data_IF_154182519052
#
_entry.id   IF_154182519052
#
_cell.length_a   1.000
_cell.length_b   1.000
_cell.length_c   1.000
_cell.angle_alpha   90.00
_cell.angle_beta   90.00
_cell.angle_gamma   90.00
#
_symmetry.space_group_name_H-M   'P 1'
#
loop_
_entity.id
_entity.type
_entity.pdbx_description
1 polymer ?
#
# COMPACT_ATOMS: atom_id res chain seq x y z
N UNK A 1 16.49 -33.48 -8.74
CA UNK A 1 17.09 -32.52 -7.69
C UNK A 1 15.47 -31.83 -7.32
N UNK A 2 14.76 -32.57 -6.71
CA UNK A 2 13.16 -32.07 -6.38
C UNK A 2 12.79 -32.11 -5.05
N UNK A 3 13.94 -32.35 -4.25
CA UNK A 3 13.58 -33.19 -2.80
C UNK A 3 14.02 -32.25 -1.52
N UNK A 4 14.14 -30.86 -1.69
CA UNK A 4 14.99 -29.75 -0.45
C UNK A 4 13.60 -28.50 -0.28
N UNK A 5 12.50 -28.94 -0.55
CA UNK A 5 11.85 -27.62 0.33
C UNK A 5 10.79 -28.29 0.75
N UNK A 6 10.81 -29.37 2.02
CA UNK A 6 9.62 -29.84 2.85
C UNK A 6 10.68 -29.94 4.19
N UNK A 7 10.03 -28.91 4.80
CA UNK A 7 10.13 -28.93 6.50
C UNK A 7 10.92 -27.92 6.77
N UNK A 8 10.99 -27.08 6.64
CA UNK A 8 11.28 -25.37 7.54
C UNK A 8 10.42 -24.70 8.45
N UNK A 9 10.42 -25.89 9.73
CA UNK A 9 9.22 -25.62 10.57
C UNK A 9 9.81 -24.07 11.19
N UNK A 10 9.01 -23.33 11.23
CA UNK A 10 9.08 -21.61 11.40
C UNK A 10 9.08 -22.28 13.24
N UNK A 11 10.33 -21.76 14.04
CA UNK A 11 10.02 -22.26 15.44
C UNK A 11 8.71 -21.35 16.19
N UNK A 12 7.81 -21.83 16.78
CA UNK A 12 7.07 -21.04 17.73
C UNK A 12 7.43 -19.72 18.36
N UNK A 13 7.36 -18.43 17.89
CA UNK A 13 7.89 -17.22 17.84
C UNK A 13 7.72 -17.07 19.91
N UNK A 14 8.63 -16.84 20.18
CA UNK A 14 8.88 -16.62 21.44
C UNK A 14 8.22 -15.12 21.86
N UNK A 15 7.44 -14.94 22.78
CA UNK A 15 6.68 -13.65 22.81
C UNK A 15 8.11 -12.49 23.52
N UNK A 16 8.40 -11.95 22.14
CA UNK A 16 9.63 -11.02 22.10
C UNK A 16 9.13 -9.66 22.94
N UNK A 17 9.41 -9.09 23.99
CA UNK A 17 8.79 -7.98 24.44
C UNK A 17 9.52 -6.29 23.50
N UNK A 18 7.86 -6.22 23.46
CA UNK A 18 7.99 -4.90 22.06
C UNK A 18 9.78 -4.44 22.46
N UNK A 19 10.65 -3.73 21.18
CA UNK A 19 11.64 -2.80 21.17
C UNK A 19 10.98 -2.06 22.29
N UNK A 20 11.59 -1.25 23.23
CA UNK A 20 10.99 0.02 23.96
C UNK A 20 11.59 1.42 22.34
N UNK A 21 10.71 2.01 22.68
CA UNK A 21 10.71 3.07 21.74
C UNK A 21 11.86 4.00 21.71
N UNK A 22 12.98 4.35 21.08
CA UNK A 22 13.90 5.49 21.26
C UNK A 22 13.19 6.94 22.53
N UNK A 23 13.99 7.18 23.35
CA UNK A 23 14.12 7.98 24.69
C UNK A 23 12.79 9.03 23.90
N UNK A 24 13.04 9.39 22.68
CA UNK A 24 12.98 10.82 21.92
C UNK A 24 11.80 10.96 21.05
N UNK A 25 10.81 9.89 20.90
CA UNK A 25 9.76 9.79 20.75
C UNK A 25 9.26 10.09 19.59
N UNK A 26 10.04 9.45 18.52
CA UNK A 26 9.73 9.34 16.92
C UNK A 26 10.78 8.13 16.26
N UNK A 27 10.13 7.63 15.50
CA UNK A 27 10.38 6.36 14.94
C UNK A 27 11.48 7.41 13.78
N UNK A 28 12.10 8.29 13.90
CA UNK A 28 12.77 9.08 12.82
C UNK A 28 13.99 8.38 12.44
N UNK A 29 14.26 8.47 10.84
CA UNK A 29 15.80 7.78 10.26
C UNK A 29 17.09 7.93 11.39
N UNK A 30 17.57 6.77 11.60
CA UNK A 30 19.02 6.78 12.12
C UNK A 30 19.95 8.02 12.32
N UNK A 31 20.07 8.93 13.41
CA UNK A 31 21.08 10.08 12.79
C UNK A 31 22.49 9.38 12.10
N UNK A 32 22.67 8.44 11.60
CA UNK A 32 23.94 8.10 10.49
C UNK A 32 23.13 7.77 9.40
N UNK A 33 22.20 7.65 8.91
CA UNK A 33 20.75 7.55 8.13
C UNK A 33 21.79 8.31 7.05
N UNK A 34 22.01 7.73 5.47
CA UNK A 34 22.52 8.13 4.17
C UNK A 34 21.71 7.98 3.32
N UNK A 35 20.96 9.46 2.24
CA UNK A 35 20.04 9.00 1.69
C UNK A 35 20.12 9.99 0.63
N UNK A 36 19.80 10.01 -0.49
CA UNK A 36 20.03 11.19 -1.95
C UNK A 36 18.75 10.97 -2.60
N UNK A 37 18.47 12.46 -3.10
CA UNK A 37 17.84 12.97 -4.20
C UNK A 37 18.01 12.29 -5.32
N UNK A 38 17.09 11.10 -6.38
CA UNK A 38 17.30 10.57 -7.40
C UNK A 38 16.37 11.31 -8.44
N UNK A 39 16.79 12.29 -9.74
CA UNK A 39 15.62 12.51 -10.58
C UNK A 39 16.76 12.58 -12.08
N UNK A 40 16.00 12.95 -13.03
CA UNK A 40 15.71 13.16 -13.94
C UNK A 40 16.42 14.69 -14.57
N UNK A 41 16.53 15.77 -13.46
CA UNK A 41 16.52 16.77 -13.87
C UNK A 41 17.55 17.62 -12.79
N UNK A 42 18.98 17.68 -13.04
CA UNK A 42 19.77 18.37 -11.70
C UNK A 42 19.43 19.60 -10.93
N UNK A 43 18.63 20.57 -12.05
CA UNK A 43 18.32 21.71 -11.17
C UNK A 43 17.13 21.55 -10.83
N UNK A 44 16.00 20.59 -11.04
CA UNK A 44 14.92 20.57 -9.84
C UNK A 44 15.05 19.79 -8.43
N UNK A 45 16.16 18.83 -8.72
CA UNK A 45 16.64 18.65 -7.41
C UNK A 45 17.61 18.75 -6.48
N UNK A 46 18.48 20.07 -7.42
CA UNK A 46 18.75 21.10 -6.54
C UNK A 46 18.19 22.10 -5.81
N UNK A 47 16.87 22.69 -6.82
CA UNK A 47 15.89 23.23 -6.34
C UNK A 47 14.77 22.73 -4.87
N UNK A 48 14.48 20.95 -5.06
CA UNK A 48 14.22 20.28 -4.12
C UNK A 48 14.98 20.41 -2.77
N UNK A 49 16.25 19.98 -2.96
CA UNK A 49 17.24 19.68 -2.05
C UNK A 49 17.28 21.41 -1.05
N UNK A 50 17.00 22.44 -2.11
CA UNK A 50 16.89 23.88 -1.18
C UNK A 50 16.11 24.10 -0.20
N UNK A 51 14.85 23.69 -0.95
CA UNK A 51 13.84 23.47 -0.18
C UNK A 51 13.65 22.63 1.18
N UNK A 52 14.19 21.81 1.09
CA UNK A 52 14.51 20.61 2.20
C UNK A 52 15.08 21.41 3.10
N UNK A 53 16.25 21.75 2.75
CA UNK A 53 17.57 22.70 3.45
C UNK A 53 16.77 23.75 4.38
N UNK A 54 15.85 24.26 4.20
CA UNK A 54 14.90 25.69 4.90
C UNK A 54 14.03 24.77 6.02
N UNK A 55 13.82 23.45 5.70
CA UNK A 55 13.01 22.92 7.15
C UNK A 55 14.27 21.93 7.86
N UNK A 56 15.05 21.67 7.27
CA UNK A 56 16.20 20.62 7.91
C UNK A 56 17.52 21.48 7.29
N UNK A 57 18.59 22.13 8.35
CA UNK A 57 19.48 22.26 7.66
C UNK A 57 20.47 21.47 6.81
N UNK A 58 20.57 19.92 7.85
CA UNK A 58 20.91 18.69 7.42
C UNK A 58 21.14 18.70 5.70
N UNK A 59 19.89 18.89 4.94
CA UNK A 59 19.58 18.60 4.08
C UNK A 59 19.82 19.48 3.26
N UNK A 60 21.20 20.52 3.53
CA UNK A 60 21.73 21.28 2.07
C UNK A 60 22.78 20.71 1.64
N UNK A 61 23.67 19.44 2.22
CA UNK A 61 24.47 18.70 1.47
C UNK A 61 23.86 17.30 0.77
N UNK A 62 22.48 17.23 0.90
CA UNK A 62 22.05 15.88 0.16
C UNK A 62 22.41 15.49 -1.11
N UNK A 63 23.06 14.31 -1.37
CA UNK A 63 23.47 13.95 -2.49
C UNK A 63 22.66 13.90 -3.40
N UNK A 64 22.73 14.50 -4.87
CA UNK A 64 21.77 14.28 -5.93
C UNK A 64 22.35 13.21 -7.22
N UNK A 65 21.29 12.34 -7.11
CA UNK A 65 21.81 11.29 -8.36
C UNK A 65 20.95 11.66 -9.73
N UNK A 66 21.56 12.02 -10.52
CA UNK A 66 20.90 12.58 -12.08
C UNK A 66 20.27 11.13 -12.76
N UNK A 67 18.85 10.37 -12.92
CA UNK A 67 18.94 9.23 -13.07
C UNK A 67 17.56 10.02 -13.95
N UNK A 68 17.37 9.95 -15.38
CA UNK A 68 15.99 9.50 -15.89
C UNK A 68 15.70 7.86 -15.77
N UNK A 69 14.38 7.43 -15.98
CA UNK A 69 13.54 6.61 -15.83
C UNK A 69 14.38 5.69 -17.36
N UNK A 70 14.25 6.08 -18.36
CA UNK A 70 14.93 6.03 -19.83
C UNK A 70 16.14 5.26 -20.31
N UNK A 71 17.20 5.89 -18.77
CA UNK A 71 18.57 5.47 -19.04
C UNK A 71 18.55 4.05 -17.74
N UNK A 72 18.42 2.94 -18.22
CA UNK A 72 19.21 2.10 -17.39
C UNK A 72 20.85 1.66 -16.90
N UNK A 73 21.23 2.17 -17.57
CA UNK A 73 22.56 2.02 -16.68
C UNK A 73 22.82 3.32 -15.54
N UNK A 74 22.13 4.40 -15.09
CA UNK A 74 22.02 5.58 -14.17
C UNK A 74 21.09 4.47 -13.17
N UNK A 75 20.17 3.87 -13.71
CA UNK A 75 19.19 3.46 -12.67
C UNK A 75 19.54 2.16 -12.19
N UNK A 76 20.85 1.12 -12.72
CA UNK A 76 21.75 0.03 -11.94
C UNK A 76 22.63 0.67 -11.11
N UNK A 77 23.01 1.78 -11.75
CA UNK A 77 23.68 2.69 -10.44
C UNK A 77 23.09 3.28 -9.32
N UNK A 78 21.67 3.70 -8.99
CA UNK A 78 21.08 3.96 -8.27
C UNK A 78 21.09 2.87 -7.48
N UNK A 79 20.91 1.85 -8.05
CA UNK A 79 19.65 0.67 -7.16
C UNK A 79 21.02 0.14 -6.38
N UNK A 80 22.20 -0.02 -7.14
CA UNK A 80 23.31 -0.25 -6.89
C UNK A 80 24.01 -0.04 -5.03
N UNK A 81 23.82 1.53 -5.26
CA UNK A 81 24.30 2.24 -4.03
C UNK A 81 23.68 2.37 -2.64
N UNK A 82 22.27 1.96 -3.16
CA UNK A 82 21.38 2.07 -2.54
C UNK A 82 21.14 0.55 -1.57
N UNK A 83 20.59 0.62 -0.09
CA UNK A 83 20.22 -0.42 0.30
C UNK A 83 18.29 -0.42 0.27
N UNK A 84 17.57 0.75 -0.13
CA UNK A 84 16.19 0.67 -0.06
C UNK A 84 16.24 1.38 -0.99
N UNK A 85 15.54 1.35 -2.23
CA UNK A 85 14.83 2.83 -3.38
C UNK A 85 13.78 3.34 -3.61
N UNK A 86 13.37 4.19 -2.92
CA UNK A 86 11.84 5.09 -2.72
C UNK A 86 11.56 5.48 -4.52
N UNK A 87 10.49 5.04 -5.07
CA UNK A 87 10.13 5.53 -6.37
C UNK A 87 8.88 6.19 -5.90
N UNK A 88 8.77 7.44 -6.47
CA UNK A 88 7.33 8.43 -6.28
C UNK A 88 7.37 8.83 -7.99
N UNK A 89 7.71 8.00 -9.13
CA UNK A 89 8.03 8.39 -10.29
C UNK A 89 6.41 7.70 -10.74
N UNK A 90 5.56 7.92 -11.30
CA UNK A 90 4.41 7.54 -12.06
C UNK A 90 3.99 8.47 -13.38
N UNK A 91 3.34 7.95 -14.80
CA UNK A 91 2.54 6.93 -14.44
C UNK A 91 3.52 5.63 -14.47
N UNK A 92 3.44 4.39 -13.60
CA UNK A 92 4.57 3.56 -12.85
C UNK A 92 4.31 2.72 -14.22
N UNK A 93 3.14 2.32 -15.01
CA UNK A 93 3.36 1.39 -16.53
C UNK A 93 3.88 2.05 -17.50
N UNK A 94 4.09 2.96 -17.30
CA UNK A 94 5.28 3.83 -17.94
C UNK A 94 6.87 4.13 -17.95
N UNK A 95 6.64 4.00 -16.36
CA UNK A 95 8.06 4.89 -16.26
C UNK A 95 8.84 3.71 -15.21
N UNK A 96 8.11 2.87 -14.15
CA UNK A 96 8.36 2.45 -12.66
C UNK A 96 9.24 0.51 -13.89
N UNK A 97 8.91 0.14 -14.59
CA UNK A 97 9.92 -1.37 -14.66
C UNK A 97 11.34 -0.80 -14.71
N UNK A 98 11.93 0.07 -15.16
CA UNK A 98 13.29 -0.20 -15.67
C UNK A 98 14.42 -0.07 -13.77
N UNK A 99 13.57 0.86 -13.32
CA UNK A 99 13.76 0.62 -11.94
C UNK A 99 13.68 -0.26 -10.95
N UNK A 100 11.98 -1.52 -11.23
CA UNK A 100 11.88 -1.68 -10.73
C UNK A 100 13.16 -3.59 -11.30
N UNK A 101 13.30 -3.91 -12.33
CA UNK A 101 14.57 -4.36 -12.64
C UNK A 101 15.61 -4.35 -12.00
N UNK A 102 16.49 -2.77 -12.28
CA UNK A 102 17.65 -2.50 -11.51
C UNK A 102 17.59 -3.58 -9.93
N UNK A 103 16.62 -2.71 -9.43
CA UNK A 103 16.68 -3.36 -7.84
C UNK A 103 16.56 -4.67 -7.75
N UNK A 104 15.56 -5.93 -8.41
CA UNK A 104 15.76 -6.76 -8.40
C UNK A 104 16.88 -7.45 -9.19
N UNK A 105 17.77 -7.04 -9.88
CA UNK A 105 19.12 -7.39 -10.34
C UNK A 105 20.24 -7.00 -8.80
N UNK A 106 20.04 -6.12 -8.69
CA UNK A 106 21.28 -5.77 -7.81
C UNK A 106 20.79 -6.70 -5.98
N UNK A 107 19.89 -6.78 -6.00
CA UNK A 107 19.20 -7.35 -4.27
C UNK A 107 19.09 -6.13 -3.75
N UNK A 108 18.36 -5.27 -4.13
CA UNK A 108 18.04 -3.80 -3.39
C UNK A 108 17.03 -3.95 -3.21
N UNK A 109 15.99 -3.47 -1.84
CA UNK A 109 14.79 -3.06 -1.71
C UNK A 109 14.61 -2.08 -2.28
N UNK A 110 12.94 -2.40 -3.03
CA UNK A 110 12.08 -0.97 -3.83
C UNK A 110 10.84 -0.94 -2.64
N UNK A 111 10.49 0.40 -2.64
CA UNK A 111 9.34 0.51 -2.67
C UNK A 111 8.44 1.54 -3.28
N UNK A 112 7.42 1.75 -3.63
CA UNK A 112 6.47 2.56 -4.51
C UNK A 112 5.27 3.04 -3.81
N UNK A 113 4.76 3.88 -3.85
CA UNK A 113 2.87 4.23 -4.03
C UNK A 113 2.19 3.97 -4.91
N UNK A 114 2.39 2.96 -6.45
CA UNK A 114 1.16 2.88 -7.44
C UNK A 114 0.26 2.08 -6.60
N UNK A 115 -0.71 2.86 -7.34
CA UNK A 115 -2.01 2.34 -7.63
C UNK A 115 -2.44 1.88 -8.56
N UNK A 116 -1.52 1.17 -9.56
CA UNK A 116 -1.94 0.45 -10.98
C UNK A 116 -2.04 -0.92 -10.76
N UNK A 117 -2.90 -2.02 -11.07
CA UNK A 117 -2.85 -3.58 -10.65
C UNK A 117 -2.08 -4.10 -11.86
N UNK A 118 -2.17 -3.40 -13.01
CA UNK A 118 -1.52 -4.04 -14.22
C UNK A 118 -0.27 -4.20 -13.88
N UNK A 119 0.41 -2.83 -13.37
CA UNK A 119 2.44 -2.98 -13.12
C UNK A 119 2.52 -3.88 -11.85
N UNK A 120 1.69 -4.00 -10.89
CA UNK A 120 2.10 -4.83 -10.10
C UNK A 120 1.94 -5.62 -10.62
N UNK A 121 1.10 -6.75 -11.12
CA UNK A 121 0.78 -7.92 -11.92
C UNK A 121 2.22 -8.19 -13.07
N UNK A 122 2.45 -6.99 -13.52
CA UNK A 122 3.83 -7.50 -14.76
C UNK A 122 5.03 -7.83 -14.07
N UNK A 123 5.24 -6.48 -13.02
CA UNK A 123 6.59 -6.55 -12.01
C UNK A 123 6.50 -7.82 -11.63
N UNK A 124 5.73 -8.52 -11.10
CA UNK A 124 5.53 -10.39 -10.30
C UNK A 124 6.24 -11.30 -11.49
N UNK A 125 5.16 -11.40 -12.97
CA UNK A 125 5.18 -11.79 -14.02
C UNK A 125 7.11 -11.99 -14.43
N UNK A 126 7.86 -10.90 -14.09
CA UNK A 126 9.01 -10.15 -14.88
C UNK A 126 10.30 -9.99 -13.95
N UNK A 127 9.96 -10.19 -12.57
CA UNK A 127 10.86 -9.56 -11.69
C UNK A 127 10.95 -10.31 -10.76
N UNK A 128 9.46 -11.17 -10.12
CA UNK A 128 9.41 -12.09 -8.65
C UNK A 128 10.72 -12.89 -8.80
N UNK A 129 10.69 -13.94 -9.32
CA UNK A 129 11.76 -14.70 -9.46
C UNK A 129 13.26 -13.97 -9.59
N UNK A 130 13.47 -12.92 -9.94
CA UNK A 130 15.24 -12.15 -9.66
C UNK A 130 15.39 -11.96 -8.45
N UNK A 131 13.93 -11.07 -7.94
CA UNK A 131 14.49 -10.54 -6.62
C UNK A 131 14.69 -11.57 -5.15
N UNK A 132 14.16 -13.02 -5.69
CA UNK A 132 13.82 -14.30 -4.58
C UNK A 132 15.64 -14.50 -4.92
N UNK A 133 16.13 -14.37 -5.96
CA UNK A 133 17.38 -14.88 -6.21
C UNK A 133 18.65 -14.32 -6.20
N UNK A 134 18.11 -12.64 -6.00
CA UNK A 134 18.94 -11.99 -5.41
C UNK A 134 18.79 -11.37 -3.53
N UNK A 135 17.70 -11.94 -3.43
CA UNK A 135 17.12 -11.18 -1.78
C UNK A 135 16.46 -9.98 -1.78
N UNK A 136 16.34 -9.82 -3.10
CA UNK A 136 15.50 -7.87 -2.65
C UNK A 136 14.46 -8.46 -2.71
N UNK A 137 13.65 -7.40 -1.92
CA UNK A 137 12.27 -7.18 -1.18
C UNK A 137 11.31 -6.08 -2.16
N UNK A 138 10.62 -6.63 -3.02
CA UNK A 138 9.70 -5.57 -3.97
C UNK A 138 8.44 -5.43 -3.34
N UNK A 139 8.45 -4.02 -3.16
CA UNK A 139 6.78 -4.07 -2.23
C UNK A 139 6.37 -3.18 -3.12
N UNK A 140 4.93 -2.92 -2.92
CA UNK A 140 4.73 -1.97 -4.03
C UNK A 140 3.43 -1.64 -3.24
N UNK A 141 2.90 -0.29 -3.48
CA UNK A 141 1.35 0.82 -3.23
C UNK A 141 1.38 0.47 -1.70
N UNK A 142 2.74 1.19 -0.91
CA UNK A 142 3.48 1.85 0.17
C UNK A 142 2.94 3.10 0.33
N UNK A 143 1.30 3.77 0.00
CA UNK A 143 0.83 4.85 0.16
C UNK A 143 -0.40 4.58 0.89
N UNK A 144 -1.64 5.55 0.94
CA UNK A 144 -2.92 5.35 1.55
C UNK A 144 -3.76 4.22 0.30
N UNK A 145 -3.15 4.16 -0.83
CA UNK A 145 -3.71 2.95 -1.84
C UNK A 145 -3.15 1.60 -1.59
N UNK A 146 -2.99 1.37 -0.29
CA UNK A 146 -2.84 0.12 0.38
C UNK A 146 -2.78 0.04 1.76
N UNK A 147 -1.42 0.33 2.31
CA UNK A 147 -1.02 0.32 3.58
C UNK A 147 -2.33 0.35 4.55
N UNK A 148 -3.42 1.19 5.07
CA UNK A 148 -4.04 1.46 5.83
C UNK A 148 -5.15 0.11 5.47
N UNK A 149 -4.97 -0.46 4.70
CA UNK A 149 -6.28 -1.58 4.42
C UNK A 149 -5.59 -2.68 4.53
N UNK A 150 -3.95 -3.04 3.91
CA UNK A 150 -3.49 -4.56 4.36
C UNK A 150 -3.31 -4.56 5.67
N UNK A 151 -2.54 -3.73 6.48
CA UNK A 151 -1.96 -3.37 7.39
C UNK A 151 -3.13 -3.34 8.31
N UNK A 152 -4.70 -2.46 8.33
CA UNK A 152 -5.26 -2.66 9.12
C UNK A 152 -5.65 -4.05 8.87
N UNK A 153 -6.06 -4.94 7.94
CA UNK A 153 -6.83 -5.83 8.42
C UNK A 153 -6.08 -7.13 8.86
N UNK A 154 -4.34 -6.47 8.66
CA UNK A 154 -3.47 -7.80 9.55
C UNK A 154 -3.82 -7.45 10.74
N UNK A 155 -4.02 -6.22 11.54
CA UNK A 155 -4.06 -5.50 13.08
C UNK A 155 -5.40 -5.92 12.88
N UNK A 156 -6.68 -6.13 12.64
CA UNK A 156 -7.92 -6.90 12.96
C UNK A 156 -7.87 -8.45 13.17
N UNK A 157 -7.53 -8.84 12.27
CA UNK A 157 -6.99 -10.21 12.40
C UNK A 157 -6.17 -10.79 13.69
N UNK A 158 -4.68 -10.24 13.66
CA UNK A 158 -4.12 -10.09 15.27
C UNK A 158 -4.83 -10.22 16.42
N UNK A 159 -6.07 -8.90 16.60
CA UNK A 159 -6.71 -8.84 17.49
C UNK A 159 -7.99 -9.68 17.70
N UNK A 160 -8.53 -10.64 16.80
CA UNK A 160 -9.02 -11.46 16.54
C UNK A 160 -8.80 -12.80 17.42
N UNK A 161 -7.21 -13.08 16.68
CA UNK A 161 -6.24 -14.37 17.64
C UNK A 161 -6.14 -13.77 19.25
N UNK A 162 -5.60 -12.63 19.45
CA UNK A 162 -5.49 -12.57 20.74
C UNK A 162 -7.02 -12.63 21.70
N UNK A 163 -7.88 -12.45 20.95
CA UNK A 163 -9.31 -12.80 21.93
C UNK A 163 -9.51 -14.18 21.90
N UNK A 164 -8.93 -15.11 21.37
CA UNK A 164 -9.44 -16.52 21.64
C UNK A 164 -8.51 -17.23 20.83
N UNK A 165 -7.26 -17.50 20.30
CA UNK A 165 -6.84 -18.03 19.61
C UNK A 165 -7.30 -18.34 17.59
N UNK A 166 -6.50 -19.15 17.01
CA UNK A 166 -6.87 -19.01 15.88
C UNK A 166 -8.43 -19.69 15.67
N UNK A 167 -9.13 -19.44 14.08
CA UNK A 167 -10.25 -19.42 14.32
C UNK A 167 -10.06 -20.26 12.64
N UNK A 168 -11.19 -21.28 12.55
CA UNK A 168 -10.91 -21.76 10.99
C UNK A 168 -11.43 -21.02 10.20
N UNK A 169 -12.38 -20.06 10.24
CA UNK A 169 -12.83 -19.42 9.39
C UNK A 169 -13.24 -17.78 9.79
N UNK A 170 -12.61 -17.03 9.21
CA UNK A 170 -12.66 -15.31 9.27
C UNK A 170 -12.98 -14.84 8.13
N UNK A 171 -14.02 -13.65 8.23
CA UNK A 171 -14.29 -12.80 7.24
C UNK A 171 -14.06 -11.54 7.51
N UNK A 172 -13.65 -10.52 7.22
CA UNK A 172 -13.04 -9.40 7.68
C UNK A 172 -13.79 -8.05 6.64
N UNK A 173 -14.78 -6.88 6.73
CA UNK A 173 -14.74 -6.45 5.74
C UNK A 173 -14.90 -4.81 6.08
N UNK A 174 -13.71 -4.12 5.32
CA UNK A 174 -13.26 -2.88 5.20
C UNK A 174 -14.08 -2.09 4.98
N UNK A 175 -14.07 -0.28 5.76
CA UNK A 175 -15.13 0.90 5.54
C UNK A 175 -14.53 1.35 5.26
N UNK A 176 -13.61 2.30 4.38
CA UNK A 176 -12.78 2.77 3.87
C UNK A 176 -13.84 4.33 4.26
N UNK A 177 -13.22 5.71 4.19
CA UNK A 177 -14.03 7.14 4.31
C UNK A 177 -12.82 8.04 4.46
N UNK A 178 -12.75 8.98 3.31
CA UNK A 178 -11.81 10.07 3.27
C UNK A 178 -12.67 11.55 2.81
N UNK A 179 -12.19 12.90 3.62
CA UNK A 179 -12.52 13.66 3.00
C UNK A 179 -11.15 14.60 2.93
N UNK A 180 -11.09 15.14 1.55
CA UNK A 180 -9.93 15.38 0.54
C UNK A 180 -10.34 15.17 -0.65
N UNK A 181 -9.05 15.41 -1.70
CA UNK A 181 -9.36 15.50 -2.99
C UNK A 181 -8.09 14.42 -3.16
N UNK A 182 -8.36 13.66 -4.50
CA UNK A 182 -7.34 12.77 -5.17
C UNK A 182 -6.05 13.55 -5.71
N UNK A 183 -4.62 12.91 -5.60
CA UNK A 183 -3.60 14.04 -6.33
C UNK A 183 -3.82 13.74 -7.83
N UNK A 184 -3.00 14.50 -8.39
CA UNK A 184 -3.04 14.83 -10.06
C UNK A 184 -2.48 13.37 -10.01
N UNK A 185 -1.16 12.78 -9.38
CA UNK A 185 -0.88 11.24 -9.99
C UNK A 185 -1.21 10.43 -9.85
N UNK A 186 -2.33 10.13 -8.95
CA UNK A 186 -3.08 8.98 -8.47
C UNK A 186 -4.20 8.95 -9.42
N UNK A 187 -5.13 10.78 -10.04
CA UNK A 187 -5.67 10.93 -11.01
C UNK A 187 -5.57 10.32 -12.77
N UNK A 188 -4.10 10.24 -12.67
CA UNK A 188 -3.87 9.96 -14.19
C UNK A 188 -3.92 8.39 -14.07
N UNK A 189 -3.06 8.02 -12.93
CA UNK A 189 -3.24 6.08 -13.09
C UNK A 189 -4.36 6.00 -13.00
N UNK A 190 -5.30 6.13 -12.58
CA UNK A 190 -6.65 5.68 -12.54
C UNK A 190 -7.44 5.77 -13.77
N UNK A 191 -6.66 7.07 -14.65
CA UNK A 191 -6.90 7.19 -16.34
C UNK A 191 -6.55 5.86 -17.33
N UNK A 192 -4.85 5.89 -16.78
CA UNK A 192 -4.55 4.29 -17.13
C UNK A 192 -4.62 3.36 -17.36
N UNK A 193 -5.49 3.28 -15.80
CA UNK A 193 -5.55 1.81 -15.48
C UNK A 193 -7.39 1.49 -16.70
N UNK A 194 -8.42 2.36 -16.30
CA UNK A 194 -9.45 2.71 -16.85
C UNK A 194 -9.50 2.46 -18.29
N UNK A 195 -8.29 3.19 -19.19
CA UNK A 195 -8.41 2.80 -20.38
C UNK A 195 -7.86 1.20 -21.05
N UNK A 196 -7.24 0.34 -20.10
CA UNK A 196 -6.44 -0.43 -20.62
C UNK A 196 -7.31 -2.14 -19.53
N UNK A 197 -8.74 -2.07 -19.51
CA UNK A 197 -9.19 -2.94 -19.09
C UNK A 197 -8.96 -4.55 -19.29
N UNK A 198 -8.62 -4.57 -20.87
CA UNK A 198 -8.54 -5.80 -21.29
C UNK A 198 -6.73 -6.33 -21.29
N UNK A 199 -5.80 -5.21 -20.94
CA UNK A 199 -4.34 -5.63 -20.54
C UNK A 199 -4.50 -5.81 -18.97
N UNK A 200 -4.84 -5.00 -18.33
CA UNK A 200 -5.23 -5.81 -16.77
C UNK A 200 -5.84 -7.17 -16.17
N UNK A 201 -6.97 -7.47 -16.75
CA UNK A 201 -7.38 -8.33 -17.07
C UNK A 201 -6.44 -9.87 -17.58
N UNK A 202 -5.33 -9.58 -18.61
CA UNK A 202 -4.54 -10.52 -19.24
C UNK A 202 -3.11 -10.69 -18.17
N UNK A 203 -3.16 -9.73 -17.67
CA UNK A 203 -1.31 -9.85 -16.16
C UNK A 203 -1.90 -10.20 -15.26
N UNK A 204 -3.24 -10.05 -14.64
CA UNK A 204 -4.38 -10.83 -13.59
C UNK A 204 -4.48 -12.13 -13.97
N UNK A 205 -4.46 -12.76 -15.10
CA UNK A 205 -4.54 -13.97 -14.78
C UNK A 205 -3.41 -14.52 -15.47
N UNK A 206 -2.26 -14.10 -16.27
CA UNK A 206 -0.98 -14.45 -16.26
C UNK A 206 -0.26 -14.68 -14.48
N UNK A 207 -0.44 -13.71 -13.51
CA UNK A 207 -0.22 -13.67 -12.52
C UNK A 207 -0.89 -15.18 -11.95
N UNK A 208 -1.76 -15.06 -12.10
CA UNK A 208 -2.78 -15.95 -11.02
C UNK A 208 -2.46 -17.83 -11.74
N UNK A 209 -2.01 -17.69 -12.86
CA UNK A 209 -1.32 -18.89 -13.56
C UNK A 209 -0.27 -19.43 -13.18
N UNK A 210 0.67 -18.68 -12.39
CA UNK A 210 2.35 -19.04 -11.96
C UNK A 210 2.13 -18.65 -10.46
N UNK A 211 1.70 -18.03 -10.25
CA UNK A 211 1.90 -17.29 -8.61
C UNK A 211 1.27 -18.63 -7.77
N UNK A 212 2.16 -19.11 -6.64
CA UNK A 212 2.38 -20.17 -6.11
C UNK A 212 0.53 -20.26 -5.45
N UNK A 213 -0.05 -21.49 -5.20
CA UNK A 213 -1.42 -21.45 -4.37
C UNK A 213 -1.07 -22.22 -3.14
N UNK A 214 -1.29 -21.29 -2.20
CA UNK A 214 -1.20 -21.91 -0.40
C UNK A 214 -2.20 -23.00 -0.15
N UNK A 215 -1.23 -24.43 -0.27
CA UNK A 215 -1.79 -25.27 0.11
C UNK A 215 -2.71 -25.54 1.81
N UNK A 216 -3.91 -26.24 1.67
CA UNK A 216 -4.60 -25.99 3.02
C UNK A 216 -5.09 -24.26 3.42
N UNK A 217 -4.76 -23.47 2.78
CA UNK A 217 -5.72 -22.23 2.66
C UNK A 217 -6.35 -21.58 1.43
N UNK A 218 -7.55 -21.35 2.09
CA UNK A 218 -8.53 -20.74 1.16
C UNK A 218 -8.96 -18.94 1.36
N UNK A 219 -8.43 -18.19 0.21
CA UNK A 219 -8.46 -16.73 0.64
C UNK A 219 -9.84 -16.39 -0.53
N UNK A 220 -10.69 -15.88 -0.12
CA UNK A 220 -11.47 -15.21 -0.73
C UNK A 220 -11.82 -13.76 -0.81
N UNK A 221 -11.95 -13.05 -1.88
CA UNK A 221 -12.43 -11.43 -2.31
C UNK A 221 -13.10 -11.28 -3.06
N UNK A 222 -14.61 -11.24 -2.40
CA UNK A 222 -15.93 -11.75 -3.06
C UNK A 222 -15.71 -9.51 -2.92
N UNK A 223 -16.23 -9.46 -4.71
CA UNK A 223 -17.03 -8.28 -5.28
C UNK A 223 -17.59 -7.53 -3.94
N UNK A 224 -18.49 -7.98 -3.10
CA UNK A 224 -19.89 -7.68 -2.12
C UNK A 224 -20.64 -6.95 -2.77
N UNK A 225 -21.58 -6.29 -2.61
CA UNK A 225 -22.99 -5.59 -3.21
C UNK A 225 -23.27 -4.34 -2.00
N UNK A 226 -24.15 -3.66 -2.86
CA UNK A 226 -24.65 -2.44 -1.91
C UNK A 226 -25.61 -2.94 -0.79
N UNK A 227 -25.08 -2.21 0.22
CA UNK A 227 -25.87 -2.73 1.47
C UNK A 227 -25.62 -2.15 2.47
N UNK A 228 -26.98 -0.99 3.25
CA UNK A 228 -26.68 -0.95 4.82
C UNK A 228 -25.88 -1.50 5.62
N UNK A 229 -24.75 -1.43 5.81
CA UNK A 229 -24.02 -1.68 7.49
C UNK A 229 -24.29 -1.28 8.46
N UNK A 230 -24.42 -1.88 9.28
CA UNK A 230 -24.53 -1.26 10.97
C UNK A 230 -23.18 -1.23 11.49
N UNK A 231 -22.43 -1.84 10.93
CA UNK A 231 -21.10 -1.48 11.72
C UNK A 231 -20.41 -0.20 11.08
N UNK A 232 -20.05 0.01 9.88
CA UNK A 232 -20.08 0.88 9.31
C UNK A 232 -20.94 2.42 9.55
N UNK A 233 -22.00 2.17 10.30
CA UNK A 233 -23.37 3.26 10.05
C UNK A 233 -23.57 3.72 8.93
N UNK A 234 -23.51 3.11 7.59
CA UNK A 234 -23.41 4.03 6.66
C UNK A 234 -23.75 2.58 5.15
N UNK A 235 -23.81 3.60 4.26
CA UNK A 235 -24.23 2.59 2.72
C UNK A 235 -22.61 1.91 2.46
N UNK A 236 -22.51 0.79 2.44
CA UNK A 236 -21.44 0.12 1.94
C UNK A 236 -21.77 0.06 0.39
N UNK A 237 -20.48 0.88 -0.39
CA UNK A 237 -20.34 0.05 -1.80
C UNK A 237 -19.07 -0.42 -1.91
N UNK A 238 -19.18 -1.55 -2.77
CA UNK A 238 -17.95 -1.94 -3.48
C UNK A 238 -16.83 -1.39 -3.71
N UNK A 239 -15.74 -1.06 -3.28
CA UNK A 239 -14.55 0.28 -3.98
C UNK A 239 -13.87 -0.64 -5.29
N UNK A 240 -13.69 -0.70 -6.05
CA UNK A 240 -12.86 -1.88 -7.21
C UNK A 240 -11.32 -1.04 -7.33
N UNK A 241 -10.62 -1.07 -6.11
CA UNK A 241 -9.21 -0.73 -5.88
C UNK A 241 -8.21 -2.00 -5.94
N UNK A 242 -7.00 -1.73 -5.88
CA UNK A 242 -5.94 -2.33 -6.20
C UNK A 242 -6.09 -3.38 -4.72
N UNK A 243 -6.68 -2.42 -3.49
CA UNK A 243 -6.58 -3.24 -1.95
C UNK A 243 -7.13 -4.79 -2.00
N UNK A 244 -7.82 -5.38 -2.48
CA UNK A 244 -8.13 -6.48 -2.35
C UNK A 244 -7.12 -7.74 -2.48
N UNK A 245 -6.60 -7.12 -3.69
CA UNK A 245 -5.46 -8.24 -4.41
C UNK A 245 -4.47 -7.75 -3.43
N UNK A 246 -4.00 -6.87 -2.89
CA UNK A 246 -2.75 -6.83 -2.14
C UNK A 246 -3.15 -7.93 -0.50
N UNK A 247 -4.53 -7.90 0.05
CA UNK A 247 -5.13 -8.36 1.07
C UNK A 247 -5.20 -9.59 1.03
N UNK A 248 -5.67 -9.83 -0.39
CA UNK A 248 -5.39 -11.58 -0.75
C UNK A 248 -4.22 -12.28 -0.73
N UNK A 249 -3.17 -11.45 -0.99
CA UNK A 249 -1.80 -11.79 -0.96
C UNK A 249 -1.14 -12.08 0.41
N UNK A 250 -1.59 -11.10 1.01
CA UNK A 250 -1.17 -11.35 2.80
C UNK A 250 -1.77 -12.14 3.28
N UNK A 251 -3.04 -12.55 2.71
CA UNK A 251 -3.83 -13.29 3.95
C UNK A 251 -3.26 -15.09 3.22
N UNK A 252 -2.99 -15.16 1.47
CA UNK A 252 -2.55 -16.10 1.15
C UNK A 252 -0.85 -16.25 1.88
N UNK A 253 0.01 -15.83 1.90
CA UNK A 253 1.12 -15.55 2.72
C UNK A 253 0.84 -15.81 4.16
N UNK A 254 0.51 -15.54 4.75
CA UNK A 254 0.60 -15.21 6.44
C UNK A 254 -0.63 -16.36 7.41
N UNK A 255 -0.05 -17.36 7.84
CA UNK A 255 -0.98 -18.01 8.88
C UNK A 255 -1.90 -17.53 9.38
N UNK A 256 -1.57 -16.15 10.19
CA UNK A 256 -2.72 -15.29 11.37
C UNK A 256 -3.67 -15.10 10.62
N UNK A 257 -3.67 -15.34 9.15
CA UNK A 257 -5.12 -15.27 8.98
C UNK A 257 -6.15 -16.39 8.73
N UNK A 258 -5.63 -17.51 9.26
CA UNK A 258 -6.36 -18.87 9.17
C UNK A 258 -6.44 -19.53 7.55
N UNK A 259 -7.01 -20.87 8.15
CA UNK A 259 -7.11 -21.40 6.67
C UNK A 259 -8.25 -21.19 5.85
N UNK A 260 -9.66 -20.60 6.46
CA UNK A 260 -10.51 -20.06 5.27
C UNK A 260 -10.57 -18.37 5.73
N UNK A 261 -10.10 -17.37 4.93
CA UNK A 261 -10.22 -16.21 4.94
C UNK A 261 -11.18 -15.84 4.03
N UNK A 262 -12.05 -14.02 3.98
CA UNK A 262 -12.46 -14.01 3.36
C UNK A 262 -12.53 -12.59 3.62
N UNK A 263 -12.56 -11.22 2.47
CA UNK A 263 -12.50 -9.67 2.66
C UNK A 263 -13.07 -9.04 1.58
N UNK A 264 -13.97 -8.31 2.41
CA UNK A 264 -14.15 -7.58 1.51
C UNK A 264 -14.02 -6.40 1.26
N UNK A 265 -14.11 -4.91 0.27
CA UNK A 265 -14.19 -3.91 0.63
C UNK A 265 -15.22 -2.55 -0.09
N UNK A 266 -15.06 -1.89 0.72
CA UNK A 266 -16.30 -1.01 0.51
C UNK A 266 -15.99 0.09 1.12
N UNK A 267 -16.32 1.21 -0.23
CA UNK A 267 -16.43 2.66 0.72
C UNK A 267 -17.97 2.70 1.60
N UNK A 268 -17.66 3.40 2.51
CA UNK A 268 -18.84 4.59 3.29
C UNK A 268 -19.27 5.64 2.88
N UNK A 269 -20.31 5.47 2.54
CA UNK A 269 -21.33 7.02 1.97
C UNK A 269 -22.49 6.86 3.23
N UNK A 270 -22.32 8.26 3.18
CA UNK A 270 -23.66 8.63 4.23
C UNK A 270 -24.68 8.21 3.61
N UNK A 271 -25.31 8.92 2.17
CA UNK A 271 -26.97 9.11 2.12
C UNK A 271 -26.33 8.24 0.54
N UNK A 272 -27.39 7.62 0.32
CA UNK A 272 -27.63 6.53 -0.89
C UNK A 272 -28.10 7.32 -2.13
N UNK A 273 -28.35 8.64 -2.65
CA UNK A 273 -28.28 9.52 -3.49
C UNK A 273 -27.06 9.85 -4.04
N UNK A 274 -26.16 10.23 -3.00
CA UNK A 274 -24.75 10.33 -3.02
C UNK A 274 -24.13 9.25 -3.97
N UNK A 275 -24.33 8.02 -2.73
CA UNK A 275 -23.41 6.59 -3.87
C UNK A 275 -23.70 6.26 -5.02
N UNK A 276 -25.43 6.51 -5.21
CA UNK A 276 -25.43 6.34 -6.96
C UNK A 276 -25.00 7.45 -7.64
N UNK A 277 -25.12 8.33 -7.28
CA UNK A 277 -24.57 9.33 -8.45
C UNK A 277 -22.75 9.09 -8.49
N UNK A 278 -22.50 9.12 -7.63
CA UNK A 278 -20.69 8.57 -7.36
C UNK A 278 -20.55 7.58 -8.57
N UNK A 279 -21.52 6.33 -8.31
CA UNK A 279 -21.39 5.07 -8.73
C UNK A 279 -21.18 5.61 -10.67
N UNK A 280 -22.13 6.51 -10.98
CA UNK A 280 -22.64 7.33 -12.42
C UNK A 280 -21.18 8.17 -12.66
N UNK A 281 -21.23 8.69 -11.55
CA UNK A 281 -19.97 9.62 -12.43
C UNK A 281 -18.31 8.84 -12.88
N UNK A 282 -18.06 8.20 -11.57
CA UNK A 282 -16.99 6.84 -11.89
C UNK A 282 -16.65 5.64 -12.96
N UNK A 283 -18.59 5.38 -13.50
CA UNK A 283 -18.57 4.89 -14.81
C UNK A 283 -18.76 5.61 -15.91
N UNK A 284 -19.35 7.02 -15.79
CA UNK A 284 -19.12 7.92 -17.05
C UNK A 284 -17.43 8.34 -17.27
N UNK A 285 -16.77 8.38 -15.90
CA UNK A 285 -15.39 8.96 -16.32
C UNK A 285 -14.80 7.46 -16.85
N UNK A 286 -14.77 6.38 -16.34
CA UNK A 286 -13.87 4.99 -17.24
C UNK A 286 -14.19 4.69 -18.72
N UNK A 287 -16.19 5.15 -19.04
CA UNK A 287 -16.45 5.54 -20.41
C UNK A 287 -15.46 6.58 -21.37
N UNK A 288 -15.34 7.70 -20.83
CA UNK A 288 -14.52 9.02 -21.59
C UNK A 288 -13.07 8.70 -21.18
N UNK A 289 -12.63 7.63 -20.48
CA UNK A 289 -11.21 7.48 -20.22
C UNK A 289 -10.37 6.67 -21.45
N UNK A 290 -11.69 5.64 -22.25
CA UNK A 290 -11.55 5.09 -22.92
C UNK A 290 -11.60 5.61 -24.71
N UNK A 291 -11.89 6.88 -24.63
CA UNK A 291 -12.02 7.34 -25.92
C UNK A 291 -10.72 8.57 -25.81
N UNK A 292 -9.65 8.80 -27.11
CA UNK A 292 -8.41 9.00 -26.83
C UNK A 292 -8.52 10.59 -26.70
N UNK A 293 -9.43 11.37 -27.22
CA UNK A 293 -9.39 12.55 -27.28
C UNK A 293 -9.76 13.06 -25.97
N UNK A 294 -10.92 12.54 -25.07
CA UNK A 294 -11.98 12.95 -23.81
C UNK A 294 -10.34 12.25 -22.88
N UNK A 295 -9.58 11.32 -22.88
CA UNK A 295 -8.90 11.07 -22.14
C UNK A 295 -7.55 12.30 -21.91
N UNK A 296 -7.14 12.88 -23.53
CA UNK A 296 -6.25 13.94 -23.31
C UNK A 296 -7.04 15.39 -22.91
N UNK A 297 -8.11 15.61 -23.15
CA UNK A 297 -9.12 16.93 -22.24
C UNK A 297 -8.97 16.24 -20.47
N UNK A 298 -9.38 15.28 -19.92
CA UNK A 298 -9.40 14.80 -19.12
C UNK A 298 -8.13 15.13 -17.72
N UNK A 299 -6.73 14.56 -18.97
CA UNK A 299 -5.55 14.52 -18.44
C UNK A 299 -4.92 15.91 -18.42
N UNK A 300 -5.92 17.27 -18.80
CA UNK A 300 -5.47 18.62 -18.40
C UNK A 300 -5.94 19.22 -17.26
N UNK A 301 -6.98 18.13 -16.66
CA UNK A 301 -7.85 18.84 -15.33
C UNK A 301 -7.40 18.79 -14.39
N UNK A 302 -6.10 17.82 -13.79
CA UNK A 302 -5.38 18.22 -13.15
C UNK A 302 -3.50 17.81 -13.33
N UNK A 303 -3.06 18.83 -13.60
CA UNK A 303 -1.60 18.45 -13.50
C UNK A 303 -0.94 17.67 -12.20
N UNK A 304 0.42 16.86 -12.48
CA UNK A 304 1.11 16.35 -11.35
C UNK A 304 1.81 17.39 -10.86
N UNK A 305 1.40 17.58 -9.64
CA UNK A 305 1.92 18.59 -8.92
C UNK A 305 0.77 19.99 -8.83
N UNK A 306 -0.31 20.12 -8.86
CA UNK A 306 -1.57 20.62 -8.28
C UNK A 306 -2.04 19.89 -7.17
N UNK A 307 -1.59 20.43 -6.48
CA UNK A 307 -1.75 19.85 -4.99
C UNK A 307 -2.48 20.39 -4.34
N UNK A 308 -3.55 20.22 -3.01
CA UNK A 308 -4.35 20.78 -2.48
C UNK A 308 -3.49 22.10 -1.63
N UNK A 309 -4.23 22.94 -0.94
CA UNK A 309 -3.41 24.45 -0.29
C UNK A 309 -3.33 23.65 1.25
N UNK A 310 -2.88 24.28 2.05
CA UNK A 310 -2.39 24.09 3.15
C UNK A 310 -3.51 24.29 4.09
N UNK A 311 -4.68 25.05 3.82
CA UNK A 311 -6.58 25.05 4.53
C UNK A 311 -6.80 23.65 4.28
N UNK A 312 -6.70 22.97 2.89
CA UNK A 312 -7.85 22.30 2.42
C UNK A 312 -6.81 20.80 3.05
N UNK A 313 -5.33 21.10 3.30
CA UNK A 313 -4.76 19.60 4.21
C UNK A 313 -5.05 19.35 5.52
N UNK A 314 -5.04 20.52 6.15
CA UNK A 314 -6.11 20.69 7.71
C UNK A 314 -6.96 19.87 7.96
N UNK A 315 -8.29 20.22 7.07
CA UNK A 315 -8.98 20.05 7.14
C UNK A 315 -9.66 18.18 6.47
N UNK A 316 -8.49 18.12 5.86
CA UNK A 316 -8.68 16.32 4.88
C UNK A 316 -7.92 15.18 6.52
N UNK A 317 -8.66 13.87 5.81
CA UNK A 317 -8.85 12.96 6.95
C UNK A 317 -8.93 11.86 6.08
N UNK A 318 -8.73 11.05 6.71
CA UNK A 318 -9.27 9.14 6.27
C UNK A 318 -9.85 8.30 7.87
N UNK A 319 -10.32 7.66 7.52
CA UNK A 319 -10.65 6.09 8.20
C UNK A 319 -11.16 5.12 7.50
N UNK A 320 -10.65 4.41 7.85
CA UNK A 320 -11.28 2.76 7.51
C UNK A 320 -11.47 2.15 8.58
N UNK A 321 -12.33 1.42 8.61
CA UNK A 321 -13.08 0.39 9.89
C UNK A 321 -13.09 -0.73 9.62
N UNK A 322 -12.39 -2.10 10.31
CA UNK A 322 -12.81 -2.90 10.01
C UNK A 322 -13.19 -3.84 11.03
N UNK A 323 -14.41 -4.86 10.53
CA UNK A 323 -14.91 -6.05 10.90
C UNK A 323 -14.86 -7.48 10.68
N UNK A 324 -13.88 -7.77 11.52
CA UNK A 324 -14.06 -9.19 11.41
C UNK A 324 -14.78 -9.87 12.16
N UNK A 325 -15.03 -11.03 12.20
CA UNK A 325 -16.09 -12.56 12.31
C UNK A 325 -15.61 -13.51 11.99
N UNK A 326 -15.34 -14.52 13.20
CA UNK A 326 -14.64 -15.82 13.39
C UNK A 326 -16.43 -16.31 13.35
N UNK A 327 -16.39 -17.64 12.34
CA UNK A 327 -16.97 -18.68 12.30
C UNK A 327 -18.19 -19.01 13.75
N UNK A 328 -16.95 -19.30 14.43
CA UNK A 328 -17.44 -19.16 16.38
C UNK A 328 -17.98 -18.17 17.02
N UNK A 329 -18.07 -16.87 16.53
CA UNK A 329 -18.94 -16.29 16.94
C UNK A 329 -18.19 -14.93 17.33
N UNK A 330 -16.39 -14.67 17.21
CA UNK A 330 -15.69 -14.11 17.79
C UNK A 330 -15.99 -13.34 16.94
N UNK A 331 -16.39 -11.50 17.30
CA UNK A 331 -16.01 -10.18 16.54
C UNK A 331 -15.45 -9.19 17.18
N UNK A 332 -14.69 -8.74 16.18
CA UNK A 332 -13.17 -7.69 16.49
C UNK A 332 -14.12 -6.16 15.48
N UNK A 333 -14.08 -5.50 15.98
CA UNK A 333 -13.86 -3.81 15.18
C UNK A 333 -12.64 -3.53 15.20
N UNK A 334 -11.70 -2.48 14.38
CA UNK A 334 -10.93 -1.98 14.60
C UNK A 334 -11.32 -0.64 13.60
N UNK A 335 -10.25 0.43 13.40
CA UNK A 335 -9.87 1.47 13.07
C UNK A 335 -9.02 1.67 12.68
N UNK A 336 -8.52 2.15 12.05
CA UNK A 336 -7.20 2.66 10.87
C UNK A 336 -7.51 4.44 10.21
N UNK A 337 -7.47 5.53 10.96
CA UNK A 337 -7.27 6.42 10.23
C UNK A 337 -6.34 7.59 10.54
N UNK A 338 -6.10 8.99 10.11
CA UNK A 338 -5.27 9.55 9.70
C UNK A 338 -5.85 10.94 9.31
N UNK A 339 -4.65 11.90 8.91
CA UNK A 339 -4.53 13.07 8.23
C UNK A 339 -5.03 13.15 6.72
N UNK A 340 -4.83 13.86 6.11
CA UNK A 340 -4.70 13.86 4.80
C UNK A 340 -4.20 12.50 3.27
N UNK A 341 -4.84 11.53 3.10
CA UNK A 341 -4.40 10.72 2.86
C UNK A 341 -3.84 10.46 1.46
N UNK A 342 -3.93 11.93 0.99
CA UNK A 342 -3.58 12.29 -0.82
C UNK A 342 -2.38 12.52 -0.98
N UNK A 343 -1.62 13.26 0.23
CA UNK A 343 -0.22 13.67 0.31
C UNK A 343 0.67 13.39 1.34
N UNK A 344 -0.31 13.88 2.77
CA UNK A 344 1.05 14.05 3.84
C UNK A 344 0.92 12.61 4.52
N UNK A 345 -0.15 12.17 4.76
CA UNK A 345 -0.35 10.37 5.29
C UNK A 345 0.21 9.10 3.92
N UNK A 346 -0.02 9.83 3.01
CA UNK A 346 0.84 8.69 1.55
C UNK A 346 2.40 8.92 1.81
N UNK A 347 3.09 10.11 1.91
CA UNK A 347 4.36 10.66 2.07
C UNK A 347 4.98 9.69 3.22
N UNK A 348 4.24 10.29 4.68
CA UNK A 348 4.96 9.37 5.85
C UNK A 348 4.50 8.20 5.43
N UNK A 349 3.62 7.06 5.25
CA UNK A 349 3.62 5.43 4.62
C UNK A 349 4.36 5.17 3.88
N UNK A 350 5.00 5.83 2.99
CA UNK A 350 6.13 5.58 2.17
C UNK A 350 7.22 5.72 2.92
N UNK A 351 7.66 7.26 3.66
CA UNK A 351 8.86 6.98 3.94
C UNK A 351 9.41 6.03 5.15
N UNK A 352 7.89 5.87 6.00
CA UNK A 352 8.31 4.53 7.08
C UNK A 352 8.46 2.89 6.52
N UNK A 353 7.81 2.75 5.40
CA UNK A 353 7.63 1.52 4.77
C UNK A 353 9.33 1.53 4.06
N UNK A 354 10.37 2.63 3.79
CA UNK A 354 11.54 2.67 3.48
C UNK A 354 12.07 2.69 4.53
N UNK A 355 12.01 3.25 5.50
CA UNK A 355 12.63 2.79 6.79
C UNK A 355 12.72 1.32 7.60
N UNK A 356 11.24 1.07 7.84
CA UNK A 356 11.31 -0.11 7.57
C UNK A 356 12.24 -1.05 7.44
N UNK A 357 12.24 -1.13 6.04
CA UNK A 357 13.02 -1.98 5.04
C UNK A 357 14.55 -1.95 5.54
N UNK A 358 14.74 -0.70 5.59
CA UNK A 358 16.36 0.39 5.77
C UNK A 358 16.39 0.09 7.09
N UNK A 359 15.58 -0.43 8.21
CA UNK A 359 16.12 -0.48 9.98
C UNK A 359 15.67 -1.33 10.90
N UNK A 360 14.36 -2.12 10.27
CA UNK A 360 13.48 -3.56 10.90
C UNK A 360 14.51 -4.49 10.84
N UNK A 361 14.02 -5.07 12.15
CA UNK A 361 14.23 -6.82 11.61
C UNK A 361 13.47 -7.18 11.15
N UNK A 362 13.23 -7.92 10.35
CA UNK A 362 12.48 -8.15 9.34
C UNK A 362 12.51 -9.80 9.02
N UNK A 363 11.40 -10.61 8.44
CA UNK A 363 11.74 -11.95 8.22
C UNK A 363 12.74 -11.90 6.64
N UNK A 364 13.34 -12.75 6.85
CA UNK A 364 14.30 -12.71 5.60
C UNK A 364 13.62 -13.33 4.45
N UNK A 365 12.43 -13.02 3.85
CA UNK A 365 11.54 -12.94 2.44
C UNK A 365 12.48 -12.08 1.24
N UNK A 366 12.19 -12.59 0.16
CA UNK A 366 12.55 -12.04 -1.05
C UNK A 366 11.21 -11.88 -1.56
N UNK A 367 11.81 -11.60 -3.28
CA UNK A 367 11.08 -11.23 -4.36
C UNK A 367 9.65 -10.15 -3.90
N UNK A 368 8.93 -10.22 -4.99
CA UNK A 368 7.47 -9.42 -4.52
C UNK A 368 6.55 -9.73 -3.34
N UNK A 369 6.60 -9.00 -2.25
CA UNK A 369 6.08 -8.71 -1.28
C UNK A 369 5.11 -7.71 -1.06
N UNK A 370 4.11 -7.80 -0.04
CA UNK A 370 2.85 -7.31 0.53
C UNK A 370 3.35 -6.20 1.59
N UNK A 371 2.71 -5.38 1.97
CA UNK A 371 3.55 -4.36 3.17
C UNK A 371 2.95 -5.37 4.14
N UNK A 372 2.00 -5.82 4.57
CA UNK A 372 1.64 -6.89 5.99
C UNK A 372 2.84 -8.10 5.47
N UNK A 373 3.41 -8.81 4.10
CA UNK A 373 4.23 -9.87 4.52
C UNK A 373 5.36 -9.36 4.74
N UNK A 374 6.02 -8.28 4.25
CA UNK A 374 7.36 -7.93 4.14
C UNK A 374 7.67 -7.07 5.53
N UNK A 375 7.02 -6.30 5.80
CA UNK A 375 7.22 -5.51 7.31
C UNK A 375 5.79 -5.78 8.19
N UNK A 376 5.10 -6.08 8.27
CA UNK A 376 3.94 -6.05 9.04
C UNK A 376 3.77 -5.24 10.21
N UNK A 377 4.01 -6.07 11.43
CA UNK A 377 4.01 -5.54 13.09
C UNK A 377 5.04 -3.99 13.26
N UNK A 378 6.43 -4.44 12.59
CA UNK A 378 7.06 -3.44 12.83
C UNK A 378 6.70 -1.83 11.98
N UNK A 379 6.26 -2.09 10.75
CA UNK A 379 5.42 -0.79 10.30
C UNK A 379 4.19 -0.04 10.82
N UNK A 380 3.43 -1.18 11.86
CA UNK A 380 2.71 -0.78 12.00
C UNK A 380 2.78 0.44 13.19
N UNK A 381 3.90 -0.27 14.01
CA UNK A 381 4.43 0.27 15.24
C UNK A 381 5.32 1.66 14.74
N UNK A 382 5.95 1.77 13.62
CA UNK A 382 6.30 3.44 13.14
C UNK A 382 5.61 4.32 12.91
N UNK A 383 4.07 3.86 12.17
CA UNK A 383 3.18 4.48 11.90
C UNK A 383 2.26 5.16 13.15
N UNK A 384 1.98 4.18 13.76
CA UNK A 384 1.87 4.85 15.21
C UNK A 384 2.17 5.82 15.67
N UNK A 385 3.63 5.72 15.88
CA UNK A 385 4.38 6.65 16.11
C UNK A 385 4.26 7.77 15.68
N UNK A 386 4.63 7.69 14.41
CA UNK A 386 4.67 8.95 13.28
C UNK A 386 2.77 9.47 12.96
N UNK A 387 1.82 8.70 14.10
CA UNK A 387 0.60 9.52 14.34
C UNK A 387 -0.47 8.87 13.08
N UNK A 388 -0.22 8.16 12.55
CA UNK A 388 -1.23 7.07 12.27
C UNK A 388 -2.01 6.34 13.47
N UNK A 389 -3.24 6.53 13.53
CA UNK A 389 -3.84 5.83 14.23
C UNK A 389 -4.25 4.32 14.27
N UNK A 390 -4.11 3.22 15.04
CA UNK A 390 -4.53 1.82 14.84
C UNK A 390 -5.28 1.37 16.36
N UNK A 391 -6.24 1.47 16.03
CA UNK A 391 -7.54 0.99 17.57
C UNK A 391 -8.39 0.21 16.93
N UNK A 392 -8.80 -0.59 18.31
CA UNK A 392 -9.84 -1.21 19.01
C UNK A 392 -11.04 -0.24 18.94
N UNK A 393 -12.27 -1.28 18.58
CA UNK A 393 -13.38 -0.55 18.74
C UNK A 393 -14.20 -1.33 20.10
N UNK A 394 -14.26 -0.74 20.83
CA UNK A 394 -14.64 -2.12 22.51
C UNK A 394 -16.26 -1.51 22.24
N UNK A 395 -16.60 -0.45 22.00
CA UNK A 395 -18.36 -0.21 21.68
C UNK A 395 -18.67 0.02 20.48
N UNK A 396 -19.77 -0.57 20.02
CA UNK A 396 -20.26 -0.33 18.76
C UNK A 396 -19.97 0.91 18.21
N UNK A 397 -19.73 1.50 17.00
CA UNK A 397 -19.96 2.84 17.04
C UNK A 397 -21.18 3.92 16.44
N UNK A 398 -21.07 4.51 17.13
CA UNK A 398 -22.59 5.04 17.31
C UNK A 398 -22.88 6.03 15.38
N UNK A 399 -21.73 6.29 14.76
CA UNK A 399 -21.67 6.99 13.79
C UNK A 399 -20.31 6.18 12.30
N UNK A 400 -20.69 6.93 11.19
CA UNK A 400 -19.70 6.23 10.42
C UNK A 400 -18.18 6.66 10.16
N UNK A 401 -17.18 6.02 9.67
CA UNK A 401 -15.85 6.25 9.64
C UNK A 401 -15.39 7.79 9.56
N UNK A 402 -14.70 7.94 10.61
CA UNK A 402 -14.33 9.43 10.27
C UNK A 402 -13.83 10.10 11.72
N UNK A 403 -13.35 11.60 11.18
CA UNK A 403 -13.66 12.07 12.72
C UNK A 403 -14.63 12.10 13.77
#
# INVERSE_FOLDING_TARGET
MADRLAGAQVPPSTPTTPPTPPADGFWCAPDDSRWALAGRGADRLAAVRTKLARIDPRCADLPLLVADAADREALRAVAADARVVVSTVGPYLRHGEPLVAACADSGTDYVDLTGEPEFVDRMYLRHHERALATGARLVHACGFDSVPHDLGVLFTVEELLRRGGPAARVSVEGFVRAGGTVSGGTFASAMTAFSRPRAMARAARARRAVEPRPKGRLVRTPAGRPHRSRAARAWALPLPTIDPQVVSRSAAALENYGPDFGYAHYAAVRRLPIALGGVAAVAALAVAAQLPLLRRALGRLRKPGDGPGAEQWARSWFAVRFVARAHDGRTVLTEVSGGDPGYQETAKMLAESALCLAYDDLPPLAGQLTTAVAMGRPLIDRLVAAGISFRVLDTPPATAPGR
#
